data_IF_743994000818
#
_entry.id   IF_743994000818
#
_cell.length_a   1.000
_cell.length_b   1.000
_cell.length_c   1.000
_cell.angle_alpha   90.00
_cell.angle_beta   90.00
_cell.angle_gamma   90.00
#
_symmetry.space_group_name_H-M   'P 1'
#
loop_
_entity.id
_entity.type
_entity.pdbx_description
1 polymer ?
#
# COMPACT_ATOMS: atom_id res chain seq x y z
N UNK A 1 0.65 5.65 20.17
CA UNK A 1 0.83 3.90 20.63
C UNK A 1 1.59 3.96 19.03
N UNK A 2 1.05 4.14 17.68
CA UNK A 2 1.57 3.60 16.57
C UNK A 2 3.37 3.40 15.81
N UNK A 3 3.52 4.96 16.64
CA UNK A 3 5.05 5.08 16.76
C UNK A 3 5.79 4.10 17.32
N UNK A 4 5.36 3.93 18.70
CA UNK A 4 5.68 2.96 19.50
C UNK A 4 6.16 1.59 18.93
N UNK A 5 5.18 1.28 18.32
CA UNK A 5 5.21 -0.14 17.55
C UNK A 5 6.65 -0.04 16.36
N UNK A 6 6.32 0.92 15.71
CA UNK A 6 7.31 0.97 14.64
C UNK A 6 9.09 1.54 15.31
N UNK A 7 8.84 1.88 16.19
CA UNK A 7 10.17 2.15 16.92
C UNK A 7 10.63 0.67 17.13
N UNK A 8 9.80 -0.19 18.58
CA UNK A 8 10.00 -1.46 18.70
C UNK A 8 10.56 -2.20 17.68
N UNK A 9 9.73 -2.10 16.43
CA UNK A 9 10.08 -3.10 15.35
C UNK A 9 11.23 -2.66 14.66
N UNK A 10 11.70 -1.78 14.71
CA UNK A 10 12.77 -1.35 14.14
C UNK A 10 14.17 -1.26 14.89
N UNK A 11 13.58 -1.29 16.07
CA UNK A 11 14.94 -1.73 17.17
C UNK A 11 14.89 -3.14 17.35
N UNK A 12 14.27 -4.14 17.22
CA UNK A 12 14.10 -5.56 16.82
C UNK A 12 14.54 -6.38 15.39
N UNK A 13 15.79 -7.18 15.61
CA UNK A 13 16.06 -7.89 14.55
C UNK A 13 15.09 -8.94 13.96
N UNK A 14 14.82 -9.60 14.82
CA UNK A 14 13.41 -10.60 14.91
C UNK A 14 12.66 -9.86 14.03
N UNK A 15 11.97 -9.06 15.28
CA UNK A 15 10.26 -8.23 14.67
C UNK A 15 10.38 -8.00 13.27
N UNK A 16 11.54 -7.75 12.92
CA UNK A 16 11.95 -6.76 11.29
C UNK A 16 11.37 -8.42 10.79
N UNK A 17 12.16 -9.56 10.53
CA UNK A 17 12.20 -10.56 10.43
C UNK A 17 10.76 -11.21 9.96
N UNK A 18 10.33 -11.28 11.01
CA UNK A 18 8.69 -11.81 11.18
C UNK A 18 7.77 -10.91 10.19
N UNK A 19 8.34 -9.60 10.46
CA UNK A 19 6.83 -8.43 9.74
C UNK A 19 7.35 -8.80 7.69
N UNK A 20 8.67 -9.03 7.65
CA UNK A 20 9.26 -9.61 6.28
C UNK A 20 8.34 -10.97 5.86
N UNK A 21 8.69 -11.87 6.75
CA UNK A 21 7.90 -13.67 6.55
C UNK A 21 6.54 -12.93 6.41
N UNK A 22 6.21 -12.83 7.36
CA UNK A 22 4.68 -12.30 7.39
C UNK A 22 4.26 -11.49 5.78
N UNK A 23 4.83 -11.03 4.98
CA UNK A 23 4.58 -9.72 4.15
C UNK A 23 4.67 -10.60 3.16
N UNK A 24 5.96 -11.28 2.99
CA UNK A 24 6.02 -12.49 2.05
C UNK A 24 5.11 -13.54 1.92
N UNK A 25 4.39 -14.04 2.94
CA UNK A 25 3.08 -15.01 2.65
C UNK A 25 2.34 -14.27 2.61
N UNK A 26 1.98 -12.83 2.69
CA UNK A 26 0.51 -12.45 2.37
C UNK A 26 0.73 -12.07 0.98
N UNK A 27 1.57 -12.05 0.29
CA UNK A 27 1.99 -11.75 -0.99
C UNK A 27 1.98 -12.45 -1.90
N UNK A 28 2.56 -13.60 -1.50
CA UNK A 28 2.52 -15.25 -1.95
C UNK A 28 0.79 -15.67 -2.10
N UNK A 29 -0.31 -15.71 -1.17
CA UNK A 29 -1.18 -15.60 -0.93
C UNK A 29 -2.29 -14.99 -1.95
N UNK A 30 -1.81 -13.66 -1.99
CA UNK A 30 -2.52 -12.76 -2.83
C UNK A 30 -2.20 -13.16 -4.52
N UNK A 31 -0.98 -13.72 -4.69
CA UNK A 31 -0.08 -13.89 -5.89
C UNK A 31 -0.97 -15.50 -6.07
N UNK A 32 -0.95 -16.51 -5.35
CA UNK A 32 -1.69 -17.92 -5.86
C UNK A 32 -3.02 -17.54 -5.70
N UNK A 33 -4.04 -16.73 -5.18
CA UNK A 33 -5.36 -16.44 -5.36
C UNK A 33 -5.36 -15.90 -7.29
N UNK A 34 -4.56 -14.68 -7.60
CA UNK A 34 -4.47 -14.07 -8.61
C UNK A 34 -4.19 -15.87 -10.16
N UNK A 35 -3.73 -16.48 -9.48
CA UNK A 35 -3.43 -17.82 -10.54
C UNK A 35 -4.47 -18.49 -10.73
N UNK A 36 -5.28 -18.38 -9.71
CA UNK A 36 -6.58 -19.34 -9.39
C UNK A 36 -7.95 -18.47 -10.09
N UNK A 37 -7.39 -17.23 -10.31
CA UNK A 37 -8.35 -16.59 -10.60
C UNK A 37 -7.83 -15.35 -12.12
N UNK A 38 -7.24 -15.73 -12.92
CA UNK A 38 -6.57 -14.89 -13.96
C UNK A 38 -7.10 -13.53 -14.32
N UNK A 39 -8.24 -13.48 -14.32
CA UNK A 39 -9.39 -12.21 -14.34
C UNK A 39 -8.67 -11.12 -13.89
N UNK A 40 -8.41 -11.72 -12.75
CA UNK A 40 -7.80 -10.75 -11.50
C UNK A 40 -6.38 -10.24 -11.58
N UNK A 41 -5.72 -10.56 -12.50
CA UNK A 41 -4.34 -10.27 -13.18
C UNK A 41 -4.46 -8.33 -13.47
N UNK A 42 -5.80 -7.86 -14.14
CA UNK A 42 -6.40 -6.84 -14.34
C UNK A 42 -6.99 -6.01 -13.36
N UNK A 43 -6.81 -6.29 -11.90
CA UNK A 43 -7.44 -5.63 -11.19
C UNK A 43 -7.22 -3.74 -11.49
N UNK A 44 -8.26 -3.05 -11.23
CA UNK A 44 -8.43 -1.80 -11.06
C UNK A 44 -7.03 -0.91 -10.21
N UNK A 45 -6.15 -2.04 -9.30
CA UNK A 45 -5.07 -1.75 -8.65
C UNK A 45 -3.73 -1.68 -9.17
N UNK A 46 -4.05 -1.99 -10.49
CA UNK A 46 -2.82 -2.01 -11.62
C UNK A 46 -2.85 -1.19 -12.24
N UNK A 47 -4.04 -0.34 -12.71
CA UNK A 47 -4.55 0.77 -13.69
C UNK A 47 -4.32 2.29 -12.98
N UNK A 48 -2.98 3.29 -12.92
CA UNK A 48 -3.12 4.43 -12.37
C UNK A 48 -4.22 5.15 -13.16
N UNK A 49 -5.15 5.83 -12.42
CA UNK A 49 -5.96 6.44 -13.16
C UNK A 49 -6.63 6.35 -13.96
N UNK A 50 -7.42 5.22 -13.28
CA UNK A 50 -8.64 4.27 -13.98
C UNK A 50 -10.32 5.67 -14.42
N UNK A 51 -10.53 5.48 -15.36
CA UNK A 51 -11.87 5.81 -15.26
C UNK A 51 -12.80 5.10 -15.20
N UNK A 52 -14.28 5.75 -14.85
CA UNK A 52 -15.38 5.05 -14.20
C UNK A 52 -15.77 3.76 -15.31
N UNK A 53 -15.46 4.03 -16.56
CA UNK A 53 -15.65 3.11 -18.11
C UNK A 53 -14.66 2.36 -17.62
N UNK A 54 -13.62 2.20 -17.57
CA UNK A 54 -12.90 1.53 -17.60
C UNK A 54 -13.07 0.84 -16.27
N UNK A 55 -13.33 1.26 -15.21
CA UNK A 55 -13.88 0.47 -14.13
C UNK A 55 -14.66 -0.92 -14.10
N UNK A 56 -15.88 -0.25 -15.35
CA UNK A 56 -16.89 -1.13 -15.48
C UNK A 56 -16.68 -2.03 -16.37
N UNK A 57 -15.56 -1.55 -17.69
CA UNK A 57 -15.30 -3.04 -18.33
C UNK A 57 -14.73 -4.36 -17.23
N UNK A 58 -13.59 -3.53 -16.46
CA UNK A 58 -13.19 -4.27 -16.14
C UNK A 58 -14.04 -5.32 -14.98
N UNK A 59 -14.89 -4.68 -14.07
CA UNK A 59 -16.04 -4.94 -13.46
C UNK A 59 -17.13 -6.51 -14.71
N UNK A 60 -17.43 -6.17 -15.34
CA UNK A 60 -17.97 -6.93 -16.58
C UNK A 60 -17.27 -8.11 -16.84
N UNK A 61 -15.95 -7.49 -17.40
CA UNK A 61 -14.99 -8.92 -17.66
C UNK A 61 -15.03 -9.93 -17.14
N UNK A 62 -14.56 -9.68 -15.27
CA UNK A 62 -14.88 -10.26 -14.10
C UNK A 62 -15.81 -11.45 -14.01
N UNK A 63 -16.95 -10.87 -14.82
CA UNK A 63 -18.18 -11.69 -14.83
C UNK A 63 -18.76 -12.15 -12.81
N UNK A 64 -19.73 -12.72 -12.81
CA UNK A 64 -20.27 -13.19 -11.51
C UNK A 64 -19.14 -13.66 -10.82
N UNK A 65 -17.97 -14.78 -11.02
CA UNK A 65 -17.40 -15.56 -10.38
C UNK A 65 -16.06 -14.75 -9.87
N UNK A 66 -15.35 -13.98 -11.42
CA UNK A 66 -14.42 -13.09 -10.83
C UNK A 66 -14.70 -12.17 -9.87
N UNK A 67 -16.24 -11.63 -9.96
CA UNK A 67 -15.75 -10.43 -8.82
C UNK A 67 -16.54 -10.98 -7.28
N UNK A 68 -16.78 -12.48 -7.03
CA UNK A 68 -17.01 -12.78 -6.43
C UNK A 68 -15.49 -12.69 -5.45
N UNK A 69 -14.53 -13.55 -6.47
CA UNK A 69 -13.04 -13.58 -6.00
C UNK A 69 -12.62 -12.35 -5.66
N UNK A 70 -12.91 -11.05 -6.56
CA UNK A 70 -12.00 -9.82 -6.37
C UNK A 70 -12.30 -9.28 -4.65
N UNK A 71 -13.40 -9.61 -4.45
CA UNK A 71 -13.87 -9.11 -3.18
C UNK A 71 -13.21 -10.02 -2.07
N UNK A 72 -13.01 -11.26 -2.42
CA UNK A 72 -12.34 -11.91 -1.09
C UNK A 72 -10.81 -11.40 -1.26
N UNK A 73 -10.33 -11.33 -2.61
CA UNK A 73 -8.78 -10.87 -2.58
C UNK A 73 -8.69 -9.47 -1.83
N UNK A 74 -9.72 -8.68 -1.91
CA UNK A 74 -9.67 -7.15 -1.74
C UNK A 74 -9.73 -7.28 0.24
N UNK A 75 -10.95 -8.22 0.48
CA UNK A 75 -11.00 -8.62 1.49
C UNK A 75 -9.32 -8.77 2.58
N UNK A 76 -8.89 -9.79 1.95
CA UNK A 76 -7.37 -10.23 2.01
C UNK A 76 -6.60 -9.30 2.16
N UNK A 77 -6.57 -8.13 0.97
CA UNK A 77 -5.89 -6.76 0.71
C UNK A 77 -5.88 -6.01 2.44
N UNK A 78 -7.24 -5.94 2.50
CA UNK A 78 -7.53 -4.80 3.52
C UNK A 78 -7.25 -5.53 4.92
N UNK A 79 -7.54 -7.11 4.94
CA UNK A 79 -6.83 -7.61 6.52
C UNK A 79 -6.32 -8.84 5.96
N UNK A 80 -5.04 -9.66 5.89
CA UNK A 80 -3.64 -8.70 6.66
C UNK A 80 -2.73 -7.78 5.86
N UNK A 81 -2.74 -8.11 4.51
CA UNK A 81 -1.68 -7.67 3.64
C UNK A 81 -1.58 -5.80 4.03
N UNK A 82 -2.66 -5.35 3.92
CA UNK A 82 -2.32 -3.79 4.52
C UNK A 82 -1.86 -2.84 5.59
N UNK A 83 -2.31 -3.72 6.69
CA UNK A 83 -0.94 -4.15 7.39
C UNK A 83 0.36 -4.35 7.58
N UNK A 84 0.39 -5.76 6.97
CA UNK A 84 1.85 -5.88 7.01
C UNK A 84 2.54 -4.86 6.28
N UNK A 85 2.10 -4.55 5.14
CA UNK A 85 3.27 -4.09 4.41
C UNK A 85 2.92 -2.36 5.27
N UNK A 86 2.09 -1.58 5.46
CA UNK A 86 2.35 -0.49 6.29
C UNK A 86 3.72 -0.65 7.13
N UNK A 87 2.95 -1.61 8.48
CA UNK A 87 4.14 -1.89 9.48
C UNK A 87 5.72 -2.49 8.89
N UNK A 88 5.87 -2.72 7.64
CA UNK A 88 6.92 -3.12 6.68
C UNK A 88 7.73 -2.03 6.15
N UNK A 89 7.01 -1.27 5.60
CA UNK A 89 7.43 0.25 4.79
C UNK A 89 7.87 0.95 5.68
N UNK A 90 7.19 1.32 6.96
CA UNK A 90 7.29 2.33 7.66
C UNK A 90 8.55 2.16 8.69
N UNK A 91 8.75 0.74 9.15
CA UNK A 91 10.02 0.25 9.55
C UNK A 91 10.93 0.33 9.02
N UNK A 92 11.09 -0.01 7.86
CA UNK A 92 12.26 0.60 6.83
C UNK A 92 13.16 2.03 6.96
N UNK A 93 11.65 2.81 6.68
CA UNK A 93 11.82 3.93 6.30
C UNK A 93 12.64 4.41 7.76
N UNK A 94 12.24 4.11 8.88
CA UNK A 94 12.58 4.90 10.37
C UNK A 94 13.95 4.13 10.46
N UNK A 95 14.50 2.79 9.47
CA UNK A 95 15.47 2.50 10.01
C UNK A 95 16.78 3.36 9.25
N UNK A 96 16.17 3.58 8.02
CA UNK A 96 16.98 4.56 7.53
C UNK A 96 17.27 6.49 7.27
N UNK A 97 16.03 6.91 8.28
CA UNK A 97 16.41 8.04 9.44
C UNK A 97 17.63 8.96 9.58
N UNK A 98 18.18 7.65 10.11
CA UNK A 98 19.69 8.52 10.75
C UNK A 98 20.80 8.62 9.30
N UNK A 99 20.40 7.75 8.03
CA UNK A 99 21.34 7.94 7.01
C UNK A 99 21.03 9.31 6.13
N UNK A 100 19.69 9.52 6.29
CA UNK A 100 19.58 10.55 5.40
C UNK A 100 19.01 11.97 6.34
N UNK A 101 19.06 11.96 7.44
CA UNK A 101 18.89 13.14 8.55
C UNK A 101 20.28 13.74 8.59
N UNK A 102 21.75 13.27 8.51
CA UNK A 102 23.29 13.62 9.18
C UNK A 102 22.50 13.60 10.42
N UNK A 103 24.37 14.06 11.01
CA UNK A 103 24.77 14.17 12.62
C UNK A 103 24.74 15.69 12.96
N UNK A 104 23.92 16.59 12.41
CA UNK A 104 23.70 17.69 12.63
C UNK A 104 22.17 18.67 12.82
N UNK A 105 21.46 18.46 12.04
CA UNK A 105 20.50 19.33 11.86
C UNK A 105 18.90 19.25 10.94
N UNK A 106 18.86 18.19 10.30
CA UNK A 106 18.05 17.22 9.93
C UNK A 106 16.82 16.45 10.75
N UNK A 107 16.72 16.49 11.74
CA UNK A 107 16.35 15.26 12.62
C UNK A 107 14.95 15.88 12.36
N UNK A 108 14.19 17.23 12.47
CA UNK A 108 12.46 17.09 12.44
C UNK A 108 11.86 16.86 11.21
N UNK A 109 12.52 17.03 9.76
CA UNK A 109 11.39 16.60 8.82
C UNK A 109 11.58 14.61 8.76
N UNK A 110 13.20 14.16 8.73
CA UNK A 110 13.71 13.07 8.74
C UNK A 110 12.44 11.87 9.84
N UNK A 111 12.17 12.71 11.01
CA UNK A 111 11.23 11.84 11.54
C UNK A 111 9.77 11.85 11.54
N UNK A 112 9.50 12.49 10.26
CA UNK A 112 8.04 12.39 9.75
C UNK A 112 7.71 11.06 8.71
N UNK A 113 9.25 10.75 8.20
CA UNK A 113 9.40 10.10 6.97
C UNK A 113 8.66 8.60 7.50
N UNK A 114 8.86 8.11 8.09
CA UNK A 114 7.05 6.79 8.14
C UNK A 114 5.94 7.18 8.39
N UNK A 115 5.64 8.03 8.55
CA UNK A 115 3.83 8.98 8.32
C UNK A 115 3.60 8.58 7.14
N UNK A 116 4.31 8.97 6.09
CA UNK A 116 4.41 8.06 4.52
C UNK A 116 3.61 7.12 4.27
N UNK A 117 3.99 5.77 5.11
CA UNK A 117 3.98 4.43 5.35
C UNK A 117 2.23 4.79 5.36
N UNK A 118 1.94 5.59 6.50
CA UNK A 118 0.36 5.40 7.20
C UNK A 118 -0.78 6.47 5.58
N UNK A 119 0.18 7.25 4.92
CA UNK A 119 -0.41 7.90 3.90
C UNK A 119 -0.89 7.20 2.73
N UNK A 120 0.22 6.55 2.60
CA UNK A 120 0.06 4.91 1.69
C UNK A 120 -1.29 3.56 2.34
N UNK A 121 -1.40 3.42 3.16
CA UNK A 121 -2.38 3.14 4.06
C UNK A 121 -3.87 3.70 4.10
N UNK A 122 -3.59 4.86 4.16
CA UNK A 122 -5.13 5.66 4.33
C UNK A 122 -5.45 5.71 2.83
N UNK A 123 -5.01 6.03 1.65
CA UNK A 123 -4.67 6.10 0.17
C UNK A 123 -5.24 4.49 0.44
N UNK A 124 -4.63 3.77 0.66
CA UNK A 124 -5.46 2.15 -0.39
C UNK A 124 -6.61 1.91 0.49
N UNK A 125 -6.99 2.09 1.89
CA UNK A 125 -8.18 2.00 2.51
C UNK A 125 -9.50 2.59 1.73
N UNK A 126 -9.28 4.35 1.53
CA UNK A 126 -10.07 5.09 0.78
C UNK A 126 -10.67 3.88 -0.63
N UNK A 127 -9.35 3.49 -1.48
CA UNK A 127 -9.74 3.03 -2.37
C UNK A 127 -10.19 1.68 -2.63
N UNK A 128 -9.36 0.50 -1.66
CA UNK A 128 -10.09 -0.58 -1.72
C UNK A 128 -12.04 -0.49 -1.17
N UNK A 129 -12.24 -0.05 -0.24
CA UNK A 129 -13.31 0.56 0.09
C UNK A 129 -14.22 1.05 -1.42
N UNK A 130 -13.77 1.93 -2.16
CA UNK A 130 -14.43 2.40 -3.37
C UNK A 130 -14.92 0.65 -3.88
N UNK A 131 -13.81 0.49 -4.19
CA UNK A 131 -13.68 -0.81 -5.38
C UNK A 131 -14.86 -2.14 -4.76
N UNK A 132 -14.59 -2.31 -2.94
CA UNK A 132 -15.59 -3.58 -2.67
C UNK A 132 -16.73 -3.03 -3.18
N UNK A 133 -17.22 -1.59 -2.13
CA UNK A 133 -18.47 -1.12 -2.46
C UNK A 133 -19.25 -1.38 -4.28
N UNK A 134 -18.43 -0.54 -5.14
CA UNK A 134 -18.70 -0.97 -6.48
C UNK A 134 -19.31 -2.39 -6.46
N UNK A 135 -17.99 -3.01 -6.89
CA UNK A 135 -17.57 -4.39 -7.06
C UNK A 135 -19.44 -5.07 -6.13
N UNK A 136 -19.70 -5.13 -5.48
CA UNK A 136 -20.65 -5.91 -4.29
C UNK A 136 -21.69 -5.59 -5.07
N UNK A 137 -22.43 -4.32 -5.28
CA UNK A 137 -23.30 -3.27 -5.51
C UNK A 137 -23.29 -3.46 -7.44
N UNK A 138 -22.66 -3.93 -7.90
CA UNK A 138 -22.68 -4.02 -9.20
C UNK A 138 -23.89 -4.90 -9.99
N UNK A 139 -24.77 -4.33 -10.75
CA UNK A 139 -25.70 -4.39 -11.44
C UNK A 139 -25.56 -4.98 -13.12
N UNK A 140 -24.32 -4.60 -13.35
CA UNK A 140 -24.12 -4.61 -14.91
C UNK A 140 -24.49 -3.54 -15.54
N UNK A 141 -25.49 -2.50 -15.36
CA UNK A 141 -26.62 -1.55 -16.17
C UNK A 141 -26.06 -0.13 -15.33
N UNK A 142 -25.05 -0.18 -13.81
CA UNK A 142 -25.00 1.00 -13.13
C UNK A 142 -23.60 1.64 -13.89
N UNK A 143 -23.33 1.79 -14.83
CA UNK A 143 -21.92 2.36 -15.21
C UNK A 143 -22.48 4.10 -15.47
N UNK A 144 -23.94 3.90 -16.24
CA UNK A 144 -23.71 5.76 -15.98
C UNK A 144 -24.38 6.27 -14.56
N UNK A 145 -24.21 5.88 -14.05
CA UNK A 145 -24.74 6.13 -12.35
C UNK A 145 -24.04 7.51 -11.76
N UNK A 146 -24.59 8.31 -11.18
CA UNK A 146 -23.68 9.40 -11.17
C UNK A 146 -22.73 8.74 -9.72
N UNK A 147 -23.60 8.09 -8.66
CA UNK A 147 -22.65 7.28 -7.68
C UNK A 147 -21.64 6.77 -8.17
N UNK A 148 -21.95 5.80 -8.95
CA UNK A 148 -21.23 5.08 -9.96
C UNK A 148 -19.62 5.44 -10.44
N UNK A 149 -19.53 6.66 -10.81
CA UNK A 149 -19.05 7.87 -10.82
C UNK A 149 -17.96 8.10 -10.41
N UNK A 150 -18.73 8.73 -9.54
CA UNK A 150 -18.10 9.84 -8.32
C UNK A 150 -17.02 8.64 -7.62
N UNK A 151 -18.01 7.68 -7.14
CA UNK A 151 -16.63 6.40 -6.41
C UNK A 151 -15.72 6.00 -6.54
N UNK A 152 -15.90 5.43 -8.36
CA UNK A 152 -15.07 5.35 -8.96
C UNK A 152 -14.11 6.14 -9.23
N UNK A 153 -13.82 7.58 -9.43
CA UNK A 153 -13.25 8.58 -9.50
C UNK A 153 -12.35 9.17 -8.68
N UNK A 154 -13.02 8.65 -7.46
CA UNK A 154 -12.62 8.71 -6.15
C UNK A 154 -11.42 7.65 -5.57
N UNK A 155 -12.10 6.39 -5.92
CA UNK A 155 -11.05 5.11 -5.85
C UNK A 155 -9.84 5.86 -6.92
N UNK A 156 -9.96 5.87 -7.95
CA UNK A 156 -8.76 5.82 -8.93
C UNK A 156 -7.80 6.86 -7.61
N UNK A 157 -8.42 7.93 -7.53
CA UNK A 157 -7.61 9.14 -7.05
C UNK A 157 -7.24 8.39 -5.78
N UNK A 158 -7.26 7.70 -4.96
CA UNK A 158 -6.51 7.50 -3.92
C UNK A 158 -5.69 6.01 -4.59
N UNK A 159 -6.13 5.39 -5.60
CA UNK A 159 -5.31 4.65 -6.01
C UNK A 159 -3.89 5.20 -6.52
N UNK A 160 -4.02 6.43 -7.16
CA UNK A 160 -3.11 7.25 -7.70
C UNK A 160 -2.33 7.86 -6.73
N UNK A 161 -2.88 8.39 -5.65
CA UNK A 161 -2.34 8.74 -4.56
C UNK A 161 -1.48 7.94 -4.12
N UNK A 162 -1.71 6.85 -3.37
CA UNK A 162 -0.86 5.21 -3.20
C UNK A 162 0.72 5.08 -3.67
N UNK A 163 0.11 4.90 -5.24
CA UNK A 163 1.37 4.95 -5.89
C UNK A 163 2.34 6.22 -6.23
N UNK A 164 1.47 7.38 -5.73
CA UNK A 164 2.76 7.97 -5.64
C UNK A 164 3.18 8.43 -4.38
N UNK A 165 2.75 8.23 -3.09
CA UNK A 165 3.38 7.96 -2.36
C UNK A 165 4.51 6.81 -2.05
N UNK A 166 4.32 5.60 -2.80
CA UNK A 166 4.98 4.61 -2.70
C UNK A 166 6.13 4.73 -3.26
N UNK A 167 6.46 5.57 -4.59
CA UNK A 167 6.94 6.14 -5.27
C UNK A 167 8.05 6.77 -4.59
N UNK A 168 7.80 7.77 -3.86
CA UNK A 168 8.27 8.61 -2.68
C UNK A 168 8.77 8.22 -2.00
N UNK A 169 8.59 6.89 -1.10
CA UNK A 169 8.91 5.80 -0.46
C UNK A 169 10.19 5.15 -0.90
N UNK A 170 10.34 4.54 -1.93
CA UNK A 170 11.18 3.93 -2.90
C UNK A 170 12.22 4.84 -3.20
N UNK A 171 11.91 6.63 -3.31
CA UNK A 171 13.40 7.07 -4.06
C UNK A 171 14.01 7.49 -2.17
N UNK A 172 13.48 7.54 -1.33
CA UNK A 172 13.84 8.42 0.15
C UNK A 172 14.77 6.92 0.37
N UNK A 173 13.92 5.61 0.24
CA UNK A 173 14.72 4.15 0.60
C UNK A 173 16.18 4.12 -0.34
N UNK A 174 15.97 4.26 -1.51
CA UNK A 174 17.16 4.76 -1.88
C UNK A 174 18.14 5.37 -1.93
N UNK A 175 18.67 6.16 -1.53
CA UNK A 175 18.73 7.48 -1.26
C UNK A 175 19.51 6.96 0.50
N UNK A 176 18.15 6.95 1.12
CA UNK A 176 19.06 6.28 2.70
C UNK A 176 19.63 4.88 2.54
N UNK A 177 20.03 4.23 1.54
CA UNK A 177 20.86 3.43 1.47
C UNK A 177 21.89 3.80 0.83
N UNK A 178 22.19 4.37 0.18
CA UNK A 178 23.54 5.30 -0.77
C UNK A 178 23.94 5.85 0.24
N UNK A 179 23.28 6.87 1.13
CA UNK A 179 24.18 7.44 1.75
C UNK A 179 25.25 6.87 2.75
N UNK A 180 26.05 7.66 3.27
CA UNK A 180 27.07 7.08 4.24
C UNK A 180 26.36 7.24 5.31
N UNK A 181 26.92 5.86 6.39
CA UNK A 181 25.86 5.78 7.63
C UNK A 181 26.84 7.05 8.28
N UNK A 182 26.11 7.87 9.38
CA UNK A 182 27.11 8.70 10.54
C UNK A 182 27.63 7.38 11.00
N UNK A 183 29.01 7.93 10.71
CA UNK A 183 30.42 7.57 11.49
C UNK A 183 29.66 8.23 13.34
N UNK A 184 29.80 7.37 13.98
CA UNK A 184 29.69 7.34 15.16
C UNK A 184 30.83 7.92 15.71
N UNK A 185 30.93 9.91 16.64
CA UNK A 185 32.23 9.78 16.87
C UNK A 185 32.68 9.51 17.93
N UNK A 186 33.56 8.90 18.50
CA UNK A 186 33.92 8.34 19.65
C UNK A 186 33.86 9.36 20.12
N UNK A 187 33.12 9.95 21.69
CA UNK A 187 33.41 10.42 22.13
C UNK A 187 34.68 9.84 23.40
N UNK A 188 35.33 10.54 23.39
CA UNK A 188 36.98 10.24 24.25
C UNK A 188 36.49 10.81 25.88
#
# INVERSE_FOLDING_TARGET
>A
MFWAVFKKCSESSEAFIYLVVFEACCALTMGAMMLMQPKLVNSPDVHLGYTPERLHEIFRDFGQDGRRAYIYLELFDFFPYMFGYTFLLGTILYKLIPNIAGNGKGKSISQWTPCLAILVWISDVVENCCQLYLVWKWTGEDCCSRQFSDLARMGSSANTAKWAVFAICFVIIAIGYVSPSPQKVKTK
#
